data_IF_629132780244
#
_entry.id   IF_629132780244
#
_cell.length_a   1.000
_cell.length_b   1.000
_cell.length_c   1.000
_cell.angle_alpha   90.00
_cell.angle_beta   90.00
_cell.angle_gamma   90.00
#
_symmetry.space_group_name_H-M   'P 1'
#
loop_
_entity.id
_entity.type
_entity.pdbx_description
1 polymer ?
#
# COMPACT_ATOMS: atom_id res chain seq x y z
N UNK A 1 -17.27 2.36 7.66
CA UNK A 1 -15.83 1.27 7.24
C UNK A 1 -15.47 1.64 5.55
N UNK A 2 -14.57 2.26 5.64
CA UNK A 2 -13.68 2.78 3.97
C UNK A 2 -13.93 1.44 2.89
N UNK A 3 -14.62 0.88 1.95
CA UNK A 3 -14.13 -0.57 1.02
C UNK A 3 -13.90 -0.13 -0.12
N UNK A 4 -12.43 -0.33 -0.70
CA UNK A 4 -12.46 0.32 -1.92
C UNK A 4 -11.87 -1.45 -2.66
N UNK A 5 -13.13 -1.18 -3.82
CA UNK A 5 -12.96 -2.45 -4.82
C UNK A 5 -11.77 -2.26 -5.81
N UNK A 6 -10.78 -2.69 -6.19
CA UNK A 6 -9.67 -2.68 -6.86
C UNK A 6 -9.40 -4.27 -8.36
N UNK A 7 -9.24 -3.13 -9.35
CA UNK A 7 -9.07 -4.82 -10.08
C UNK A 7 -7.77 -4.49 -10.97
N UNK A 8 -7.04 -5.52 -10.80
CA UNK A 8 -5.67 -5.52 -11.06
C UNK A 8 -5.38 -6.96 -11.83
N UNK A 9 -5.29 -7.08 -12.86
CA UNK A 9 -5.27 -7.55 -14.03
C UNK A 9 -6.62 -8.94 -14.22
N UNK A 10 -7.71 -8.57 -13.83
CA UNK A 10 -8.88 -8.97 -14.50
C UNK A 10 -9.19 -9.71 -12.49
N UNK A 11 -8.48 -9.66 -11.48
CA UNK A 11 -8.89 -9.69 -10.52
C UNK A 11 -9.51 -8.76 -9.59
N UNK A 12 -10.63 -9.10 -8.95
CA UNK A 12 -11.42 -7.69 -8.16
C UNK A 12 -10.94 -8.46 -6.90
N UNK A 13 -10.35 -7.33 -5.68
CA UNK A 13 -10.05 -7.09 -4.44
C UNK A 13 -10.92 -6.48 -3.89
N UNK A 14 -11.49 -6.54 -2.61
CA UNK A 14 -11.98 -5.64 -1.93
C UNK A 14 -11.20 -5.59 -0.77
N UNK A 15 -10.60 -4.29 -0.60
CA UNK A 15 -10.20 -4.14 0.62
C UNK A 15 -10.73 -2.82 1.69
N UNK A 16 -10.22 -2.79 2.63
CA UNK A 16 -10.29 -1.85 4.01
C UNK A 16 -9.58 -1.44 4.51
N UNK A 17 -9.40 -0.21 5.06
CA UNK A 17 -8.22 0.12 5.85
C UNK A 17 -7.60 -0.46 6.78
N UNK A 18 -8.84 -1.42 7.79
CA UNK A 18 -8.28 -2.29 8.29
C UNK A 18 -7.43 -3.30 8.06
N UNK A 19 -7.79 -3.96 6.91
CA UNK A 19 -7.06 -4.85 6.17
C UNK A 19 -5.53 -4.42 6.22
N UNK A 20 -5.92 -3.35 5.69
CA UNK A 20 -4.06 -2.75 5.74
C UNK A 20 -3.41 -2.37 7.39
N UNK A 21 -4.37 -1.65 7.99
CA UNK A 21 -3.69 -1.94 9.53
C UNK A 21 -2.95 -3.24 10.05
N UNK A 22 -3.71 -4.43 9.92
CA UNK A 22 -3.39 -5.56 9.99
C UNK A 22 -2.41 -5.66 9.44
N UNK A 23 -1.61 -5.24 8.53
CA UNK A 23 -0.25 -5.88 8.10
C UNK A 23 0.83 -5.07 8.27
N UNK A 24 0.75 -3.62 8.67
CA UNK A 24 1.67 -3.76 9.76
C UNK A 24 2.17 -4.17 10.84
N UNK A 25 1.16 -4.89 11.68
CA UNK A 25 0.70 -5.47 12.80
C UNK A 25 2.35 -6.47 12.61
N UNK A 26 2.69 -6.72 11.32
CA UNK A 26 3.56 -8.23 10.71
C UNK A 26 4.49 -7.68 9.72
N UNK A 27 4.37 -6.77 9.42
CA UNK A 27 5.50 -6.03 7.84
C UNK A 27 6.76 -5.66 8.59
N UNK A 28 7.57 -6.26 8.70
CA UNK A 28 8.91 -5.00 8.75
C UNK A 28 9.05 -4.61 7.28
N UNK A 29 9.30 -3.08 7.87
CA UNK A 29 9.54 -2.05 6.58
C UNK A 29 10.41 -1.95 5.57
N UNK A 30 10.05 -2.12 4.49
CA UNK A 30 11.65 -2.40 3.47
C UNK A 30 12.28 -1.09 3.71
N UNK A 31 13.41 -0.48 3.29
CA UNK A 31 14.72 1.06 2.96
C UNK A 31 13.71 1.99 2.06
N UNK A 32 13.45 2.85 1.88
CA UNK A 32 13.36 3.87 1.24
C UNK A 32 14.29 4.58 0.11
N UNK A 33 14.50 3.43 -0.38
CA UNK A 33 15.68 3.78 -1.52
C UNK A 33 15.14 3.04 -3.33
N UNK A 34 16.30 3.92 -3.88
CA UNK A 34 15.98 3.81 -5.66
C UNK A 34 14.48 4.04 -5.52
N UNK A 35 13.71 3.56 -6.41
CA UNK A 35 12.63 3.56 -6.86
C UNK A 35 11.21 3.62 -5.57
N UNK A 36 11.77 3.49 -4.58
CA UNK A 36 10.59 3.55 -3.64
C UNK A 36 10.35 5.01 -3.02
N UNK A 37 9.62 6.21 -3.89
CA UNK A 37 10.09 7.41 -3.32
C UNK A 37 8.56 7.86 -2.50
N UNK A 38 7.63 6.92 -2.41
CA UNK A 38 6.42 7.10 -1.66
C UNK A 38 6.21 6.09 -0.61
N UNK A 39 5.73 6.80 0.34
CA UNK A 39 5.42 5.82 1.95
C UNK A 39 4.11 6.23 2.52
N UNK A 40 3.79 5.70 3.36
CA UNK A 40 2.90 6.00 4.51
C UNK A 40 2.99 5.46 5.74
N UNK A 41 3.22 6.50 6.71
CA UNK A 41 3.79 6.34 8.29
C UNK A 41 2.18 5.63 9.12
N UNK A 42 3.30 4.55 9.71
CA UNK A 42 2.35 4.25 10.87
C UNK A 42 2.65 3.85 12.24
N UNK A 43 2.37 4.32 13.01
CA UNK A 43 2.93 4.44 14.73
C UNK A 43 4.38 4.93 14.21
N UNK A 44 4.83 5.74 13.82
CA UNK A 44 6.57 6.58 13.79
C UNK A 44 7.33 6.10 12.39
N UNK A 45 6.69 4.45 11.81
CA UNK A 45 7.51 3.77 10.99
C UNK A 45 6.88 3.87 9.57
N UNK A 46 7.88 4.35 8.34
CA UNK A 46 7.65 4.49 6.78
C UNK A 46 7.53 3.22 6.46
N UNK A 47 6.18 2.62 5.73
CA UNK A 47 5.83 1.66 5.08
C UNK A 47 5.81 2.15 3.21
N UNK A 48 6.83 1.87 2.85
CA UNK A 48 7.05 2.13 0.91
C UNK A 48 5.54 1.65 0.46
N UNK A 49 4.86 2.62 -0.53
CA UNK A 49 2.91 2.00 -1.04
C UNK A 49 3.13 0.96 -1.56
N UNK A 50 4.37 0.40 -2.15
CA UNK A 50 4.20 -1.01 -3.40
C UNK A 50 4.58 -2.28 -1.93
N UNK A 51 4.82 -2.02 -1.38
CA UNK A 51 5.29 -3.11 -0.20
C UNK A 51 3.69 -3.30 0.82
N UNK A 52 3.26 -2.22 0.84
CA UNK A 52 1.97 -2.31 1.40
C UNK A 52 1.09 -3.08 0.59
N UNK A 53 0.48 -2.89 -0.24
CA UNK A 53 -0.45 -3.33 -1.26
C UNK A 53 0.24 -4.75 -1.62
N UNK A 54 1.22 -5.09 -1.92
CA UNK A 54 2.01 -6.35 -1.86
C UNK A 54 1.45 -7.49 -1.40
N UNK A 55 1.70 -7.11 -0.14
CA UNK A 55 1.65 -7.60 1.28
C UNK A 55 -0.25 -7.94 1.60
N UNK A 56 -0.85 -6.98 1.19
CA UNK A 56 -2.51 -6.88 1.42
C UNK A 56 -2.99 -7.60 0.68
N UNK A 57 -2.32 -7.63 -0.56
CA UNK A 57 -3.65 -8.47 -1.92
C UNK A 57 -2.39 -9.48 -2.48
N UNK A 58 -1.38 -9.85 -1.80
CA UNK A 58 -0.59 -11.46 -2.20
C UNK A 58 -0.18 -10.77 -3.27
N UNK A 59 -0.17 -10.42 -4.22
CA UNK A 59 0.33 -9.30 -5.65
C UNK A 59 1.65 -9.53 -5.69
N UNK A 60 2.33 -9.79 -6.99
CA UNK A 60 3.65 -9.50 -6.70
C UNK A 60 3.96 -8.23 -7.31
N UNK A 61 5.03 -7.72 -7.13
CA UNK A 61 4.60 -5.98 -7.26
C UNK A 61 5.13 -5.77 -8.69
N UNK A 62 5.56 -6.36 -9.74
CA UNK A 62 5.75 -5.95 -10.74
C UNK A 62 4.09 -5.84 -11.68
N UNK A 63 3.19 -6.63 -10.99
CA UNK A 63 1.58 -6.87 -11.36
C UNK A 63 0.68 -5.18 -11.16
N UNK A 64 1.43 -4.04 -10.63
CA UNK A 64 0.64 -3.01 -10.42
C UNK A 64 2.02 -1.81 -10.33
N UNK A 65 1.69 -0.14 -10.59
CA UNK A 65 2.36 0.35 -10.38
C UNK A 65 2.54 1.57 -9.40
N UNK A 66 3.27 2.25 -8.55
CA UNK A 66 3.06 2.97 -7.83
C UNK A 66 2.03 4.20 -7.67
N UNK A 67 1.56 4.21 -9.26
CA UNK A 67 0.13 5.31 -9.05
C UNK A 67 -1.23 4.28 -8.60
N UNK A 68 -0.90 3.02 -9.01
CA UNK A 68 -2.17 2.00 -8.23
C UNK A 68 -2.06 2.10 -6.72
N UNK A 69 -0.68 1.79 -6.36
CA UNK A 69 -0.81 1.48 -4.90
C UNK A 69 -1.08 3.31 -4.25
N UNK A 70 -0.70 4.12 -4.90
CA UNK A 70 -0.82 6.06 -4.13
C UNK A 70 -2.37 5.94 -4.32
N UNK A 71 -3.05 5.62 -5.23
CA UNK A 71 -4.47 5.97 -5.45
C UNK A 71 -5.13 5.03 -4.64
N UNK A 72 -4.98 4.21 -4.19
CA UNK A 72 -5.78 3.28 -3.58
C UNK A 72 -5.67 3.03 -1.97
N UNK A 73 -4.34 3.80 -2.00
CA UNK A 73 -4.35 3.58 -0.21
C UNK A 73 -5.08 5.45 -0.37
N UNK A 74 -4.79 6.16 -0.54
CA UNK A 74 -5.18 7.26 -0.26
C UNK A 74 -6.69 7.14 -0.28
N UNK A 75 -7.53 6.38 -1.25
CA UNK A 75 -8.87 5.96 -1.42
C UNK A 75 -9.35 5.18 0.49
N UNK A 76 -8.31 4.89 0.80
CA UNK A 76 -8.61 4.19 1.85
C UNK A 76 -8.40 4.95 3.45
N UNK A 77 -8.26 6.09 2.64
CA UNK A 77 -7.75 7.25 3.38
C UNK A 77 -6.50 7.48 4.31
N UNK A 78 -5.44 6.66 3.85
CA UNK A 78 -4.31 7.22 4.11
C UNK A 78 -3.52 8.46 3.55
N UNK A 79 -2.96 8.53 4.15
CA UNK A 79 -1.80 10.50 3.38
C UNK A 79 -0.89 9.58 3.16
N UNK A 80 -0.36 9.84 2.13
CA UNK A 80 1.28 9.28 1.43
C UNK A 80 1.74 10.08 1.44
N UNK A 81 3.13 9.79 1.56
CA UNK A 81 3.88 11.57 1.78
C UNK A 81 5.09 10.56 0.92
N UNK A 82 5.76 11.67 -0.06
CA UNK A 82 6.94 11.24 -0.83
C UNK A 82 8.22 11.85 0.22
N UNK A 83 9.67 10.83 -0.06
CA UNK A 83 10.86 10.99 -0.05
C UNK A 83 11.46 12.58 -0.49
N UNK A 84 11.91 13.48 0.59
CA UNK A 84 12.61 14.39 -0.08
C UNK A 84 13.95 14.46 -0.47
#
# INVERSE_FOLDING_TARGET
>A
MTLVSISIKGKTYTLSRKDVEEVFKRLEPEQLKGKAKYYIEFNGIRFPIKQVIAEVTGLPRVAFTAMHAYNILTKLGFEVKEVK
#
